data_IF_827093254133
#
_entry.id   IF_827093254133
#
_cell.length_a   1.000
_cell.length_b   1.000
_cell.length_c   1.000
_cell.angle_alpha   90.00
_cell.angle_beta   90.00
_cell.angle_gamma   90.00
#
_symmetry.space_group_name_H-M   'P 1'
#
loop_
_entity.id
_entity.type
_entity.pdbx_description
1 polymer ?
#
# COMPACT_ATOMS: atom_id res chain seq x y z
N UNK A 1 63.61 29.12 -31.54
CA UNK A 1 64.10 28.20 -32.19
C UNK A 1 62.94 27.05 -31.39
N UNK A 2 62.46 26.10 -32.24
CA UNK A 2 62.06 24.96 -31.27
C UNK A 2 60.21 24.83 -31.80
N UNK A 3 59.61 24.38 -32.47
CA UNK A 3 57.99 24.35 -32.70
C UNK A 3 58.29 22.93 -32.75
N UNK A 4 57.73 21.74 -32.35
CA UNK A 4 57.39 21.04 -32.66
C UNK A 4 55.76 20.47 -32.52
N UNK A 5 55.33 20.12 -34.14
CA UNK A 5 54.12 19.57 -33.91
C UNK A 5 53.32 18.16 -34.20
N UNK A 6 52.97 17.70 -33.51
CA UNK A 6 52.33 16.51 -32.88
C UNK A 6 51.20 16.65 -33.25
N UNK A 7 50.98 15.10 -35.02
CA UNK A 7 50.29 14.80 -36.02
C UNK A 7 49.03 14.42 -35.03
N UNK A 8 47.46 14.39 -35.25
CA UNK A 8 46.50 14.14 -34.94
C UNK A 8 46.35 12.37 -36.22
N UNK A 9 46.01 11.26 -35.13
CA UNK A 9 45.44 10.81 -36.38
C UNK A 9 44.18 9.91 -36.32
N UNK A 10 43.74 9.74 -37.10
CA UNK A 10 41.80 9.76 -36.95
C UNK A 10 41.54 8.44 -38.14
N UNK A 11 41.39 7.86 -37.38
CA UNK A 11 41.10 6.10 -37.29
C UNK A 11 40.72 5.23 -36.32
N UNK A 12 39.36 5.44 -35.88
CA UNK A 12 38.61 3.96 -35.43
C UNK A 12 36.95 4.49 -35.17
N UNK A 13 36.54 4.43 -36.05
CA UNK A 13 34.84 4.27 -36.15
C UNK A 13 34.49 2.82 -36.10
N UNK A 14 33.05 2.65 -35.52
CA UNK A 14 32.33 1.29 -35.74
C UNK A 14 32.69 0.19 -34.89
N UNK A 15 32.19 -1.23 -34.27
CA UNK A 15 30.69 -0.48 -34.30
C UNK A 15 30.05 -2.25 -32.80
N UNK A 16 28.87 -1.84 -32.54
CA UNK A 16 28.12 -3.03 -31.93
C UNK A 16 28.68 -3.87 -30.68
N UNK A 17 27.67 -4.32 -30.24
CA UNK A 17 27.42 -5.49 -29.26
C UNK A 17 27.37 -5.34 -27.43
N UNK A 18 26.09 -4.94 -27.43
CA UNK A 18 25.65 -4.71 -26.16
C UNK A 18 25.34 -6.72 -25.97
N UNK A 19 26.26 -7.22 -24.40
CA UNK A 19 26.14 -8.76 -24.22
C UNK A 19 25.31 -8.63 -22.96
N UNK A 20 24.49 -8.32 -22.28
CA UNK A 20 23.52 -9.12 -21.51
C UNK A 20 25.07 -9.91 -20.62
N UNK A 21 25.60 -9.88 -19.42
CA UNK A 21 25.85 -10.85 -18.26
C UNK A 21 25.11 -11.22 -17.74
N UNK A 22 24.15 -11.91 -18.30
CA UNK A 22 23.65 -13.10 -16.66
C UNK A 22 24.23 -14.10 -16.03
N UNK A 23 24.55 -13.76 -14.34
CA UNK A 23 25.65 -14.09 -13.88
C UNK A 23 24.51 -15.69 -13.13
N UNK A 24 25.38 -16.76 -14.30
CA UNK A 24 24.85 -18.12 -13.94
C UNK A 24 25.72 -18.51 -12.26
N UNK A 25 24.93 -19.02 -11.54
CA UNK A 25 24.96 -19.67 -10.69
C UNK A 25 25.12 -21.04 -10.26
N UNK A 26 26.37 -21.17 -9.63
CA UNK A 26 26.72 -22.90 -10.12
C UNK A 26 25.83 -23.87 -9.62
N UNK A 27 25.32 -24.56 -10.41
CA UNK A 27 24.63 -25.85 -10.14
C UNK A 27 25.23 -26.94 -9.06
N UNK A 28 24.79 -27.45 -7.97
CA UNK A 28 25.64 -28.67 -7.13
C UNK A 28 24.09 -29.21 -7.23
N UNK A 29 24.53 -30.19 -8.24
CA UNK A 29 23.91 -31.76 -8.48
C UNK A 29 24.39 -32.59 -7.25
N UNK A 30 23.80 -33.17 -6.41
CA UNK A 30 23.48 -34.21 -5.73
C UNK A 30 23.72 -34.35 -4.22
N UNK A 31 22.38 -34.84 -4.22
CA UNK A 31 21.71 -36.23 -2.92
C UNK A 31 20.45 -36.37 -3.58
N UNK A 32 20.08 -37.27 -3.98
CA UNK A 32 18.83 -38.41 -3.67
C UNK A 32 18.67 -38.99 -2.24
N UNK A 33 17.39 -38.48 -1.73
CA UNK A 33 17.54 -38.90 -0.47
C UNK A 33 15.64 -38.86 -0.58
N UNK A 34 14.84 -40.52 -0.53
CA UNK A 34 13.77 -41.27 -1.22
C UNK A 34 12.70 -40.25 -0.28
N UNK A 35 11.13 -40.57 -0.59
CA UNK A 35 10.10 -40.41 -0.53
C UNK A 35 9.55 -41.22 0.62
N UNK A 36 9.80 -40.60 1.61
CA UNK A 36 9.43 -41.47 3.22
C UNK A 36 7.97 -40.78 3.57
N UNK A 37 6.96 -41.68 3.60
CA UNK A 37 5.34 -41.24 3.89
C UNK A 37 5.66 -40.11 5.54
N UNK A 38 4.34 -39.03 5.51
CA UNK A 38 4.71 -38.20 6.06
C UNK A 38 4.59 -38.87 7.76
N UNK A 39 5.28 -37.99 8.38
CA UNK A 39 4.93 -38.10 9.85
C UNK A 39 5.10 -36.22 9.86
N UNK A 40 4.17 -35.72 10.70
CA UNK A 40 3.79 -34.10 11.66
C UNK A 40 5.26 -33.80 12.37
N UNK A 41 5.81 -33.19 11.99
CA UNK A 41 6.61 -32.14 12.74
C UNK A 41 6.52 -32.00 13.82
N UNK A 42 6.74 -32.77 15.35
CA UNK A 42 6.88 -32.35 16.40
C UNK A 42 8.10 -30.88 16.46
N UNK A 43 8.11 -29.51 16.98
CA UNK A 43 8.93 -28.89 17.07
C UNK A 43 9.87 -29.22 18.29
N UNK A 44 10.93 -29.16 17.72
CA UNK A 44 12.26 -29.48 18.43
C UNK A 44 12.82 -28.42 19.06
N UNK A 45 12.19 -27.46 19.80
CA UNK A 45 13.26 -26.01 20.45
C UNK A 45 11.92 -25.99 21.64
N UNK A 46 12.67 -25.88 22.86
CA UNK A 46 11.81 -25.15 24.25
C UNK A 46 11.47 -23.76 23.97
N UNK A 47 10.36 -23.56 23.16
CA UNK A 47 9.16 -22.60 23.63
C UNK A 47 8.74 -22.51 24.63
N UNK A 48 8.55 -21.31 25.47
CA UNK A 48 8.00 -21.33 27.03
C UNK A 48 7.07 -22.16 27.28
N UNK A 49 6.31 -22.57 27.64
CA UNK A 49 5.32 -23.50 28.06
C UNK A 49 3.94 -22.78 27.29
N UNK A 50 3.89 -21.21 28.13
CA UNK A 50 3.07 -20.24 27.91
C UNK A 50 2.47 -19.83 26.61
N UNK A 51 3.65 -19.97 25.66
CA UNK A 51 3.58 -19.99 24.32
C UNK A 51 2.70 -20.69 23.10
N UNK A 52 3.33 -22.59 23.62
CA UNK A 52 2.82 -23.63 23.44
C UNK A 52 1.04 -23.44 23.81
N UNK A 53 0.47 -23.54 25.13
CA UNK A 53 -0.60 -23.10 25.11
C UNK A 53 -1.23 -21.84 24.66
N UNK A 54 -1.27 -20.86 24.78
CA UNK A 54 -1.93 -19.86 23.88
C UNK A 54 -2.03 -19.73 21.85
N UNK A 55 -0.67 -20.66 21.66
CA UNK A 55 -1.16 -20.78 20.11
C UNK A 55 -2.11 -22.05 19.62
N UNK A 56 -2.10 -23.02 20.72
CA UNK A 56 -3.73 -24.02 20.36
C UNK A 56 -5.18 -23.01 21.35
N UNK A 57 -5.15 -21.92 21.79
CA UNK A 57 -6.28 -20.90 22.51
C UNK A 57 -6.18 -20.08 20.71
N UNK A 58 -5.54 -19.81 20.40
CA UNK A 58 -5.43 -18.99 18.77
C UNK A 58 -6.42 -19.61 17.94
N UNK A 59 -5.68 -20.91 17.92
CA UNK A 59 -6.09 -21.69 17.06
C UNK A 59 -7.68 -22.75 17.44
N UNK A 60 -8.23 -22.09 18.22
CA UNK A 60 -9.76 -22.84 18.89
C UNK A 60 -10.47 -21.54 18.54
N UNK A 61 -9.96 -20.43 19.09
CA UNK A 61 -10.94 -18.98 18.39
C UNK A 61 -11.08 -18.94 17.04
N UNK A 62 -10.39 -19.15 16.23
CA UNK A 62 -10.43 -19.24 14.40
C UNK A 62 -11.42 -20.50 14.08
N UNK A 63 -11.33 -21.40 14.86
CA UNK A 63 -11.96 -22.46 14.27
C UNK A 63 -13.91 -22.40 14.98
N UNK A 64 -14.10 -21.65 16.13
CA UNK A 64 -15.21 -21.26 16.42
C UNK A 64 -16.10 -20.26 15.63
N UNK A 65 -15.51 -19.61 14.93
CA UNK A 65 -16.21 -17.84 13.75
C UNK A 65 -16.65 -18.71 13.17
N UNK A 66 -16.98 -19.96 12.41
CA UNK A 66 -17.63 -20.42 11.12
C UNK A 66 -19.30 -20.81 11.88
N UNK A 67 -19.78 -20.44 12.02
CA UNK A 67 -21.25 -20.96 12.08
C UNK A 67 -22.94 -19.76 12.14
N UNK A 68 -22.89 -19.54 10.78
CA UNK A 68 -23.99 -18.92 10.35
C UNK A 68 -23.95 -18.82 8.67
N UNK A 69 -23.90 -19.34 7.88
CA UNK A 69 -25.74 -20.34 7.05
C UNK A 69 -26.28 -19.84 6.18
N UNK A 70 -25.39 -19.33 5.03
CA UNK A 70 -26.15 -19.28 4.10
C UNK A 70 -25.75 -20.62 2.50
N UNK A 71 -26.64 -21.04 2.49
CA UNK A 71 -26.44 -22.11 1.48
C UNK A 71 -26.46 -21.96 0.13
N UNK A 72 -25.57 -22.18 -0.79
CA UNK A 72 -26.05 -21.57 -2.30
C UNK A 72 -26.37 -23.27 -2.96
N UNK A 73 -27.93 -22.86 -3.08
CA UNK A 73 -28.48 -23.94 -4.39
C UNK A 73 -27.19 -24.64 -5.76
N UNK A 74 -26.92 -25.46 -5.87
CA UNK A 74 -26.12 -25.82 -7.15
C UNK A 74 -27.66 -26.60 -7.81
N UNK A 75 -28.30 -25.89 -8.83
CA UNK A 75 -28.50 -26.94 -10.45
C UNK A 75 -28.03 -27.51 -11.21
N UNK A 76 -28.04 -28.48 -11.99
CA UNK A 76 -27.13 -29.38 -12.55
C UNK A 76 -27.42 -28.52 -14.15
N UNK A 77 -26.33 -28.56 -14.67
CA UNK A 77 -26.30 -28.61 -16.27
C UNK A 77 -26.37 -29.87 -16.56
N UNK A 78 -27.18 -30.08 -17.46
CA UNK A 78 -27.75 -31.39 -18.49
C UNK A 78 -27.77 -30.65 -19.50
N UNK A 79 -26.22 -31.20 -20.84
CA UNK A 79 -26.29 -31.16 -21.86
C UNK A 79 -27.56 -32.44 -22.85
N UNK A 80 -27.71 -32.20 -23.95
CA UNK A 80 -28.16 -33.47 -24.83
C UNK A 80 -29.25 -32.25 -25.87
N UNK A 81 -29.22 -32.38 -27.24
CA UNK A 81 -30.83 -32.86 -27.78
C UNK A 81 -30.91 -31.75 -29.28
N UNK A 82 -29.77 -31.96 -29.86
CA UNK A 82 -30.01 -31.84 -31.49
C UNK A 82 -31.04 -32.41 -32.13
N UNK A 83 -32.24 -31.69 -32.73
CA UNK A 83 -32.73 -32.30 -33.79
C UNK A 83 -33.61 -30.68 -34.66
N UNK A 84 -33.95 -31.22 -36.31
CA UNK A 84 -34.11 -29.94 -37.17
C UNK A 84 -35.66 -29.83 -37.38
N UNK A 85 -35.33 -28.31 -37.92
CA UNK A 85 -36.25 -27.84 -38.96
C UNK A 85 -37.94 -27.67 -39.08
N UNK A 86 -38.26 -26.68 -40.13
CA UNK A 86 -39.67 -26.09 -40.29
C UNK A 86 -40.57 -25.37 -39.65
N UNK A 87 -40.90 -24.36 -39.80
CA UNK A 87 -41.26 -23.16 -41.17
C UNK A 87 -42.72 -23.31 -41.01
N UNK A 88 -42.97 -21.80 -41.16
CA UNK A 88 -44.32 -21.20 -41.30
C UNK A 88 -44.61 -20.03 -40.80
N UNK A 89 -45.35 -19.29 -42.17
CA UNK A 89 -45.72 -18.52 -42.27
C UNK A 89 -46.20 -16.78 -41.34
N UNK A 90 -45.99 -15.65 -41.75
CA UNK A 90 -46.53 -14.41 -41.55
C UNK A 90 -48.46 -14.85 -41.21
N UNK A 91 -49.23 -13.58 -40.58
CA UNK A 91 -49.70 -12.04 -41.03
C UNK A 91 -49.52 -10.87 -40.29
N UNK A 92 -49.88 -10.10 -40.83
CA UNK A 92 -49.49 -8.46 -40.68
C UNK A 92 -51.35 -8.09 -40.46
N UNK A 93 -51.54 -6.96 -39.51
CA UNK A 93 -52.49 -5.83 -39.25
C UNK A 93 -52.35 -5.40 -37.93
N UNK A 94 -52.78 -4.11 -37.47
CA UNK A 94 -53.21 -2.96 -38.66
C UNK A 94 -53.20 -1.68 -37.65
N UNK A 95 -53.15 -0.64 -38.58
CA UNK A 95 -53.34 0.93 -37.97
C UNK A 95 -54.79 1.45 -37.08
N UNK A 96 -54.27 2.51 -36.38
CA UNK A 96 -55.13 3.44 -36.62
C UNK A 96 -54.07 4.43 -34.86
N UNK A 97 -54.00 6.16 -35.85
CA UNK A 97 -54.38 7.50 -35.25
C UNK A 97 -55.43 7.75 -35.52
N UNK A 98 -55.72 9.27 -35.32
CA UNK A 98 -56.15 10.18 -34.00
C UNK A 98 -57.44 10.67 -33.88
N UNK A 99 -57.46 11.52 -32.48
CA UNK A 99 -58.68 12.66 -32.19
C UNK A 99 -58.47 14.02 -31.60
N UNK A 100 -58.70 15.05 -31.81
CA UNK A 100 -58.40 16.63 -31.81
C UNK A 100 -59.54 17.54 -31.32
N UNK A 101 -59.02 18.42 -30.75
CA UNK A 101 -59.84 19.57 -30.10
C UNK A 101 -59.35 19.87 -28.53
N UNK A 102 -59.33 21.09 -27.70
CA UNK A 102 -59.69 22.30 -28.55
C UNK A 102 -59.35 23.35 -28.09
N UNK A 103 -59.35 24.38 -28.31
CA UNK A 103 -58.93 26.00 -28.31
C UNK A 103 -59.82 26.94 -27.43
N UNK A 104 -59.63 27.70 -26.00
CA UNK A 104 -60.16 29.33 -26.50
C UNK A 104 -58.92 30.06 -25.73
N UNK A 105 -58.84 31.14 -26.14
CA UNK A 105 -59.57 32.31 -26.76
C UNK A 105 -58.73 33.60 -26.14
N UNK A 106 -58.19 34.41 -27.01
CA UNK A 106 -57.42 35.72 -26.33
C UNK A 106 -58.17 36.71 -26.66
N UNK A 107 -58.71 37.28 -25.03
CA UNK A 107 -58.97 38.00 -24.71
C UNK A 107 -58.97 38.83 -23.52
N UNK A 108 -57.40 39.39 -23.36
CA UNK A 108 -57.78 40.95 -22.82
C UNK A 108 -56.55 41.74 -22.70
N UNK A 109 -56.42 42.58 -23.32
CA UNK A 109 -55.31 43.13 -23.27
C UNK A 109 -55.71 44.99 -22.40
N UNK A 110 -54.42 45.26 -21.48
CA UNK A 110 -53.98 46.08 -20.85
C UNK A 110 -55.24 46.80 -19.96
N UNK A 111 -54.55 47.08 -18.72
CA UNK A 111 -55.25 48.18 -17.45
C UNK A 111 -54.31 47.25 -16.30
N UNK A 112 -52.69 47.94 -16.34
CA UNK A 112 -52.64 49.22 -15.68
C UNK A 112 -52.44 49.07 -14.32
N UNK A 113 -51.24 49.43 -13.32
CA UNK A 113 -51.39 50.29 -12.19
C UNK A 113 -50.21 49.44 -11.50
N UNK A 114 -49.30 49.29 -10.89
CA UNK A 114 -48.37 49.73 -9.94
C UNK A 114 -49.12 49.17 -8.30
N UNK A 115 -48.34 47.66 -8.53
CA UNK A 115 -48.35 47.21 -7.20
C UNK A 115 -47.49 46.14 -7.30
N UNK A 116 -46.41 47.26 -7.59
CA UNK A 116 -44.77 46.18 -7.32
C UNK A 116 -45.56 45.20 -5.56
N UNK A 117 -45.51 44.05 -5.37
CA UNK A 117 -45.95 43.23 -4.68
C UNK A 117 -44.60 43.52 -3.40
N UNK A 118 -44.52 43.98 -2.50
CA UNK A 118 -43.90 43.82 -1.08
C UNK A 118 -43.15 42.21 -1.22
N UNK A 119 -43.72 41.26 -1.95
CA UNK A 119 -43.59 40.24 -1.43
C UNK A 119 -41.96 39.90 -2.83
N UNK A 120 -42.40 40.63 -3.93
CA UNK A 120 -41.51 40.54 -4.93
C UNK A 120 -40.03 41.39 -4.77
N UNK A 121 -40.45 42.59 -3.54
CA UNK A 121 -39.07 43.04 -2.77
C UNK A 121 -38.50 42.28 -1.89
N UNK A 122 -39.60 41.96 -1.03
CA UNK A 122 -38.72 40.58 0.04
C UNK A 122 -38.08 39.53 -0.44
N UNK A 123 -39.10 38.80 -2.17
CA UNK A 123 -37.56 37.83 -2.66
C UNK A 123 -36.58 38.52 -3.35
N UNK A 124 -36.58 39.50 -4.02
CA UNK A 124 -35.31 39.86 -4.46
C UNK A 124 -34.23 40.49 -3.19
N UNK A 125 -34.60 40.75 -2.23
CA UNK A 125 -33.65 41.22 -1.09
C UNK A 125 -33.25 39.51 -0.37
N UNK A 126 -34.43 38.49 -0.41
CA UNK A 126 -33.33 37.47 0.09
C UNK A 126 -32.45 36.74 -0.94
N UNK A 127 -32.74 36.56 -2.18
CA UNK A 127 -32.02 35.94 -2.96
C UNK A 127 -30.23 36.74 -3.22
N UNK A 128 -30.46 38.30 -2.57
CA UNK A 128 -29.50 39.03 -2.89
C UNK A 128 -28.61 38.58 -1.61
N UNK A 129 -29.01 38.59 -0.62
CA UNK A 129 -28.77 37.69 0.55
C UNK A 129 -27.77 36.19 0.26
N UNK A 130 -28.52 35.73 -0.41
CA UNK A 130 -27.75 34.42 -0.39
C UNK A 130 -26.78 33.94 -1.51
N UNK A 131 -26.88 35.40 -2.76
CA UNK A 131 -25.76 35.67 -3.55
C UNK A 131 -24.26 36.39 -2.81
N UNK A 132 -24.36 36.46 -2.14
CA UNK A 132 -23.12 36.98 -1.44
C UNK A 132 -22.12 36.42 -1.08
N UNK A 133 -21.07 36.14 -1.98
CA UNK A 133 -19.85 35.07 -1.83
C UNK A 133 -19.46 35.92 -0.51
N UNK A 134 -19.66 34.83 0.28
CA UNK A 134 -18.79 34.96 1.80
C UNK A 134 -17.28 34.90 1.07
N UNK A 135 -16.49 35.90 1.22
CA UNK A 135 -14.96 35.88 1.09
C UNK A 135 -14.44 36.05 2.07
N UNK A 136 -14.13 34.77 2.86
CA UNK A 136 -13.74 34.56 3.99
C UNK A 136 -12.21 34.23 3.26
N UNK A 137 -11.65 35.22 3.10
CA UNK A 137 -9.86 35.65 2.71
C UNK A 137 -9.32 35.35 4.63
N UNK A 138 -9.46 34.51 4.97
CA UNK A 138 -8.61 34.43 5.91
C UNK A 138 -7.19 33.48 5.20
N UNK A 139 -6.49 34.49 5.23
CA UNK A 139 -4.97 34.25 4.92
C UNK A 139 -4.67 33.19 6.33
N UNK A 140 -5.07 31.95 6.66
CA UNK A 140 -4.47 30.88 7.11
C UNK A 140 -2.91 31.16 7.90
N UNK A 141 -2.56 31.21 8.47
CA UNK A 141 -1.21 31.56 8.89
C UNK A 141 -0.32 30.30 8.03
N UNK A 142 0.65 30.53 7.16
CA UNK A 142 1.87 29.60 6.66
C UNK A 142 1.48 28.12 8.42
N UNK A 143 0.85 27.51 8.32
CA UNK A 143 1.07 26.37 9.00
C UNK A 143 2.42 25.38 8.44
N UNK A 144 3.57 25.05 9.03
CA UNK A 144 4.14 24.22 8.29
C UNK A 144 3.95 23.53 7.72
N UNK A 145 3.62 22.92 6.01
CA UNK A 145 3.56 22.04 5.67
C UNK A 145 3.96 20.75 5.81
N UNK A 146 3.68 19.87 6.24
CA UNK A 146 3.91 18.51 6.74
C UNK A 146 4.67 18.28 5.32
N UNK A 147 6.36 18.08 5.13
CA UNK A 147 6.92 17.54 3.99
C UNK A 147 6.23 16.01 3.32
N UNK A 148 5.86 16.80 1.74
CA UNK A 148 5.06 15.46 1.59
C UNK A 148 5.51 13.92 1.34
N UNK A 149 4.90 12.90 1.62
CA UNK A 149 5.08 11.97 1.89
C UNK A 149 5.97 11.05 0.51
N UNK A 150 6.96 10.09 0.32
CA UNK A 150 7.46 9.60 -0.45
C UNK A 150 8.42 8.24 -0.24
N UNK A 151 8.19 7.48 -1.74
CA UNK A 151 8.73 6.37 -1.64
C UNK A 151 9.73 6.03 -0.80
N UNK A 152 9.34 4.75 0.05
CA UNK A 152 10.01 4.06 1.17
C UNK A 152 10.22 4.90 2.12
N UNK A 153 8.95 6.14 2.55
CA UNK A 153 8.93 6.44 4.29
C UNK A 153 7.67 4.88 4.46
N UNK A 154 8.03 4.82 5.74
CA UNK A 154 8.31 3.63 6.33
C UNK A 154 6.13 4.09 7.30
N UNK A 155 5.54 3.46 6.95
CA UNK A 155 4.12 3.43 7.95
C UNK A 155 4.16 2.16 9.09
N UNK A 156 4.25 2.64 10.23
CA UNK A 156 3.55 1.61 11.59
C UNK A 156 2.37 1.78 12.21
N UNK A 157 1.63 0.76 11.98
CA UNK A 157 0.12 0.87 12.60
C UNK A 157 0.07 -0.01 13.74
N UNK A 158 -0.93 -0.05 14.62
CA UNK A 158 -0.85 -0.17 15.71
C UNK A 158 -2.78 -1.25 15.76
N UNK A 159 -2.75 -2.10 15.98
CA UNK A 159 -4.42 -2.62 16.00
C UNK A 159 -4.23 -3.70 17.33
N UNK A 160 -5.28 -4.33 17.86
CA UNK A 160 -6.02 -4.89 18.75
C UNK A 160 -6.09 -6.40 18.27
N UNK A 161 -5.83 -6.96 16.94
CA UNK A 161 -5.79 -8.41 16.41
C UNK A 161 -5.34 -9.52 17.32
N UNK A 162 -5.93 -10.71 17.28
CA UNK A 162 -4.96 -11.44 17.57
C UNK A 162 -3.44 -11.50 16.74
N UNK A 163 -3.19 -11.22 15.49
CA UNK A 163 -2.44 -11.47 15.08
C UNK A 163 -1.34 -10.23 15.47
N UNK A 164 -1.79 -9.49 16.22
CA UNK A 164 -1.01 -8.13 16.36
C UNK A 164 -0.69 -8.23 17.49
N UNK A 165 -1.44 -9.42 18.64
CA UNK A 165 -1.04 -9.63 19.65
C UNK A 165 0.55 -10.25 19.79
N UNK A 166 0.78 -11.58 18.76
CA UNK A 166 1.72 -12.03 18.21
C UNK A 166 2.71 -11.04 17.63
N UNK A 167 2.55 -10.17 17.11
CA UNK A 167 3.42 -9.14 16.85
C UNK A 167 4.42 -8.15 18.03
N UNK A 168 3.24 -7.88 18.45
CA UNK A 168 3.71 -7.15 20.17
C UNK A 168 4.42 -7.80 20.76
N UNK A 169 3.79 -9.26 20.39
CA UNK A 169 5.26 -9.91 22.05
C UNK A 169 6.74 -9.93 21.04
N UNK A 170 6.91 -9.66 20.43
CA UNK A 170 8.49 -9.36 19.93
C UNK A 170 8.56 -8.56 19.98
N UNK A 171 7.73 -7.52 20.22
CA UNK A 171 8.76 -5.50 20.35
C UNK A 171 10.11 -5.81 21.35
N UNK A 172 10.97 -4.87 20.62
CA UNK A 172 11.53 -4.66 21.92
C UNK A 172 11.80 -3.75 22.86
N UNK A 173 10.78 -2.34 22.24
CA UNK A 173 10.79 -1.46 23.47
C UNK A 173 9.39 -0.68 23.63
N UNK A 174 8.75 -0.73 22.34
CA UNK A 174 7.39 -0.19 22.43
C UNK A 174 6.04 -0.90 21.72
N UNK A 175 5.36 -1.98 22.16
CA UNK A 175 4.71 -2.58 22.05
C UNK A 175 3.16 -2.41 21.10
N UNK A 176 3.20 -0.92 20.88
CA UNK A 176 1.84 -0.39 20.73
C UNK A 176 1.94 -0.48 18.99
N UNK A 177 2.77 -1.34 18.31
CA UNK A 177 3.47 -1.29 16.87
C UNK A 177 3.13 -2.74 16.87
N UNK A 178 2.50 -3.13 15.60
CA UNK A 178 1.85 -4.56 15.03
C UNK A 178 1.83 -4.86 13.66
N UNK A 179 2.08 -3.85 12.76
CA UNK A 179 2.41 -4.03 11.69
C UNK A 179 2.73 -2.56 11.23
N UNK A 180 3.28 -3.16 9.33
CA UNK A 180 4.46 -2.10 9.13
C UNK A 180 3.94 -2.53 7.49
N UNK A 181 4.36 -0.87 6.77
CA UNK A 181 4.44 -1.24 5.72
C UNK A 181 5.66 -0.11 4.88
N UNK A 182 5.61 0.00 3.97
CA UNK A 182 6.71 1.10 2.93
C UNK A 182 5.62 1.71 1.98
N UNK A 183 5.75 3.34 2.01
CA UNK A 183 5.19 3.94 1.15
C UNK A 183 5.11 4.01 -0.31
N UNK A 184 4.65 3.64 -1.17
CA UNK A 184 5.15 4.05 -2.53
C UNK A 184 4.37 4.78 -3.38
N UNK A 185 4.86 6.11 -4.10
CA UNK A 185 4.01 7.45 -4.61
C UNK A 185 4.71 6.93 -6.00
N UNK A 186 3.28 7.21 -6.48
CA UNK A 186 2.98 7.50 -7.91
C UNK A 186 1.87 8.85 -8.71
N UNK A 187 3.00 9.45 -8.89
CA UNK A 187 2.16 10.77 -8.68
C UNK A 187 1.97 11.42 -7.73
N UNK A 188 0.14 11.63 -7.54
CA UNK A 188 -0.27 11.99 -6.68
C UNK A 188 -0.66 11.12 -5.22
N UNK A 189 -1.01 9.83 -6.13
CA UNK A 189 -1.06 8.22 -5.33
C UNK A 189 -0.29 7.74 -4.39
N UNK A 190 -0.91 7.96 -3.54
CA UNK A 190 -0.35 7.39 -2.34
C UNK A 190 -0.76 5.30 -2.09
N UNK A 191 0.36 4.95 -1.96
CA UNK A 191 0.00 3.63 -1.81
C UNK A 191 1.09 2.97 -0.51
N UNK A 192 0.78 1.91 -0.32
CA UNK A 192 1.49 0.89 1.16
C UNK A 192 1.85 -0.38 0.19
N UNK A 193 2.67 -0.57 0.07
CA UNK A 193 3.42 -1.99 0.03
C UNK A 193 3.66 -2.85 1.16
N UNK A 194 3.10 -3.85 1.60
CA UNK A 194 3.51 -4.74 2.77
C UNK A 194 2.95 -5.94 2.67
N UNK A 195 3.47 -6.50 3.76
CA UNK A 195 3.18 -8.32 3.71
C UNK A 195 1.87 -8.47 4.34
N UNK A 196 0.44 -8.37 3.69
CA UNK A 196 -0.70 -9.11 4.59
C UNK A 196 -0.96 -10.67 5.24
N UNK A 197 -1.18 -10.81 6.04
CA UNK A 197 -0.54 -11.88 6.46
C UNK A 197 -1.66 -12.20 7.58
N UNK A 198 -1.79 -13.51 7.77
CA UNK A 198 -2.42 -14.36 9.09
C UNK A 198 -1.99 -15.96 9.22
N UNK A 199 -1.86 -16.30 10.68
CA UNK A 199 -2.02 -17.56 11.05
C UNK A 199 -1.59 -18.75 9.47
N UNK A 200 -2.77 -18.57 8.60
CA UNK A 200 -3.60 -18.96 7.70
C UNK A 200 -2.29 -19.05 6.37
N UNK A 201 -1.73 -18.04 6.83
CA UNK A 201 -1.13 -17.38 5.27
C UNK A 201 -1.07 -16.40 5.20
N UNK A 202 -0.86 -15.70 4.04
CA UNK A 202 -0.98 -14.30 3.17
C UNK A 202 -0.22 -14.26 2.30
N UNK A 203 -0.07 -12.95 2.03
CA UNK A 203 1.23 -12.19 0.70
C UNK A 203 1.71 -11.03 0.51
N UNK A 204 2.18 -10.50 -0.09
CA UNK A 204 2.89 -9.09 -0.24
C UNK A 204 1.30 -8.79 -0.72
N UNK A 205 1.11 -7.33 -0.20
CA UNK A 205 0.05 -6.35 -0.65
C UNK A 205 -0.18 -4.89 -1.39
N UNK A 206 -0.40 -4.58 -2.10
CA UNK A 206 -0.41 -2.94 -2.14
C UNK A 206 -1.76 -2.67 -2.36
N UNK A 207 -1.71 -1.79 -1.49
CA UNK A 207 -3.49 -0.80 -1.20
C UNK A 207 -3.38 0.72 -1.14
N UNK A 208 -4.31 1.62 -1.08
CA UNK A 208 -4.06 3.14 -0.54
C UNK A 208 -3.51 3.41 0.29
N UNK A 209 -2.82 4.24 1.15
CA UNK A 209 -2.31 4.62 2.37
C UNK A 209 -3.53 5.00 3.32
N UNK A 210 -5.01 5.54 2.42
CA UNK A 210 -5.70 5.75 3.67
C UNK A 210 -6.19 4.41 4.00
N UNK A 211 -6.57 3.62 3.01
CA UNK A 211 -6.80 1.96 3.60
C UNK A 211 -6.08 1.46 4.28
N UNK A 212 -4.97 1.78 4.35
CA UNK A 212 -3.95 0.91 5.11
C UNK A 212 -4.44 1.49 6.56
N UNK A 213 -4.08 2.86 6.64
CA UNK A 213 -3.59 3.37 7.88
C UNK A 213 -5.60 3.38 8.91
N UNK A 214 -6.72 3.65 7.80
CA UNK A 214 -7.42 3.66 8.21
C UNK A 214 -8.31 2.74 9.34
N UNK A 215 -7.85 1.63 8.79
CA UNK A 215 -8.68 0.49 9.82
C UNK A 215 -7.35 0.31 11.23
N UNK A 216 -6.21 1.19 10.94
CA UNK A 216 -5.31 1.54 12.51
C UNK A 216 -6.03 1.81 13.61
N UNK A 217 -5.82 2.20 15.25
CA UNK A 217 -5.86 2.44 16.10
C UNK A 217 -5.16 3.82 16.67
N UNK A 218 -3.44 3.33 15.97
CA UNK A 218 -2.92 4.16 15.95
C UNK A 218 -1.49 4.36 14.59
N UNK A 219 -1.63 5.65 14.41
CA UNK A 219 -0.21 5.24 13.05
C UNK A 219 0.89 5.69 13.47
N UNK A 220 1.96 5.58 13.07
CA UNK A 220 3.19 6.56 12.67
C UNK A 220 4.42 6.23 11.21
N UNK A 221 4.44 7.33 11.17
CA UNK A 221 5.84 7.69 9.67
C UNK A 221 6.86 7.76 10.56
N UNK A 222 7.60 6.80 9.85
CA UNK A 222 8.98 6.99 9.84
C UNK A 222 9.47 7.09 8.11
N UNK A 223 11.07 8.15 8.03
CA UNK A 223 11.49 8.48 7.18
C UNK A 223 13.14 7.99 6.91
N UNK A 224 13.14 6.86 6.90
CA UNK A 224 15.06 6.50 6.65
C UNK A 224 15.54 7.52 5.81
N UNK A 225 16.81 7.70 5.79
CA UNK A 225 17.67 8.37 4.97
C UNK A 225 18.41 7.56 3.70
N UNK A 226 16.89 7.80 2.55
CA UNK A 226 17.56 7.02 1.21
C UNK A 226 17.29 8.49 0.34
N UNK A 227 18.66 8.47 -0.22
CA UNK A 227 18.94 9.43 -1.36
C UNK A 227 17.72 8.68 -3.10
N UNK A 228 17.27 9.30 -3.92
CA UNK A 228 16.25 9.12 -5.25
C UNK A 228 16.33 7.90 -5.81
N UNK A 229 17.93 7.41 -6.08
CA UNK A 229 18.16 6.60 -6.82
C UNK A 229 17.99 5.12 -6.03
N UNK A 230 18.42 5.30 -4.24
CA UNK A 230 18.19 4.32 -3.49
C UNK A 230 16.43 4.06 -3.76
N UNK A 231 15.60 5.16 -3.69
CA UNK A 231 14.01 5.40 -3.29
C UNK A 231 13.45 4.30 -4.87
N UNK A 232 14.33 4.83 -6.40
CA UNK A 232 13.89 3.76 -7.43
C UNK A 232 13.97 2.67 -7.40
N UNK A 233 15.08 1.89 -6.53
CA UNK A 233 15.83 0.70 -6.67
C UNK A 233 15.22 0.21 -5.50
N UNK A 234 14.24 0.64 -4.56
CA UNK A 234 13.42 0.25 -3.43
C UNK A 234 12.14 0.14 -4.64
N UNK A 235 11.46 0.92 -5.11
CA UNK A 235 10.27 0.97 -5.65
C UNK A 235 10.74 -0.45 -6.66
N UNK A 236 11.90 -0.45 -7.65
CA UNK A 236 11.61 -1.92 -8.22
C UNK A 236 11.80 -3.03 -7.57
N UNK A 237 12.89 -3.02 -6.08
CA UNK A 237 12.09 -4.36 -5.39
C UNK A 237 11.16 -4.94 -4.98
N UNK A 238 10.38 -3.80 -4.67
CA UNK A 238 8.92 -3.81 -4.17
C UNK A 238 8.09 -4.37 -4.80
N UNK A 239 8.07 -4.13 -6.24
CA UNK A 239 7.44 -4.01 -7.57
C UNK A 239 7.69 -5.61 -7.90
N UNK A 240 9.22 -6.05 -7.88
CA UNK A 240 9.19 -7.40 -8.20
C UNK A 240 8.96 -8.73 -7.39
N UNK A 241 8.52 -8.18 -5.44
CA UNK A 241 8.05 -8.57 -4.78
C UNK A 241 6.37 -9.09 -5.26
N UNK A 242 5.47 -7.91 -5.54
CA UNK A 242 4.45 -8.04 -6.00
C UNK A 242 4.21 -9.00 -6.87
N UNK A 243 4.65 -8.79 -8.35
CA UNK A 243 4.75 -9.48 -9.30
C UNK A 243 4.69 -11.11 -9.28
N UNK A 244 5.77 -11.32 -8.21
CA UNK A 244 5.83 -12.74 -7.74
C UNK A 244 5.22 -13.35 -6.79
N UNK A 245 3.63 -12.17 -6.31
CA UNK A 245 3.13 -12.76 -4.98
C UNK A 245 3.70 -13.18 -4.29
N UNK A 246 4.99 -12.73 -3.57
CA UNK A 246 5.58 -13.12 -2.55
C UNK A 246 4.57 -13.60 -1.32
N UNK A 247 4.85 -14.68 -0.88
CA UNK A 247 4.01 -15.53 0.47
C UNK A 247 4.29 -14.90 1.87
N UNK A 248 3.35 -14.90 2.53
CA UNK A 248 3.67 -14.31 4.16
C UNK A 248 4.47 -15.60 4.71
N UNK A 249 5.39 -15.08 5.77
CA UNK A 249 6.20 -16.20 6.70
C UNK A 249 5.23 -16.36 7.51
N UNK A 250 4.80 -17.42 7.92
CA UNK A 250 4.10 -17.66 9.07
C UNK A 250 5.44 -18.18 9.85
N UNK A 251 6.08 -18.62 9.56
CA UNK A 251 7.11 -19.19 10.94
C UNK A 251 8.44 -18.03 11.03
N UNK A 252 7.81 -17.00 10.76
CA UNK A 252 9.12 -15.72 10.94
C UNK A 252 10.29 -16.12 11.33
N UNK A 253 10.86 -16.72 9.49
CA UNK A 253 12.62 -16.87 9.64
C UNK A 253 13.16 -16.15 8.44
N UNK A 254 14.11 -15.82 9.24
CA UNK A 254 15.04 -14.59 8.27
C UNK A 254 15.68 -15.34 7.13
N UNK A 255 15.20 -16.65 7.02
CA UNK A 255 16.69 -17.47 6.28
C UNK A 255 16.34 -17.44 4.93
N UNK A 256 16.96 -17.26 4.04
CA UNK A 256 16.72 -16.61 2.34
C UNK A 256 16.11 -17.77 1.40
N UNK A 257 14.48 -17.38 2.11
CA UNK A 257 13.08 -18.00 1.51
C UNK A 257 12.56 -16.48 0.54
N UNK A 258 11.66 -17.09 -0.14
CA UNK A 258 11.02 -16.02 -0.64
C UNK A 258 10.05 -15.23 -0.03
N UNK A 259 9.62 -16.22 0.81
CA UNK A 259 8.68 -15.75 2.14
C UNK A 259 8.66 -14.37 2.97
N UNK A 260 8.05 -13.94 3.36
CA UNK A 260 8.44 -13.01 4.19
C UNK A 260 7.70 -12.43 5.42
N UNK A 261 7.63 -11.57 6.30
CA UNK A 261 6.80 -10.66 7.45
C UNK A 261 6.70 -10.05 7.27
N UNK A 262 6.28 -8.59 8.05
CA UNK A 262 5.62 -7.30 7.62
C UNK A 262 7.27 -6.85 7.65
N UNK A 263 7.97 -6.64 8.84
CA UNK A 263 8.69 -5.77 9.24
C UNK A 263 9.81 -6.78 8.35
N UNK A 264 10.29 -7.90 8.26
CA UNK A 264 10.91 -8.27 7.47
C UNK A 264 11.24 -7.76 6.04
N UNK A 265 9.81 -7.62 5.48
CA UNK A 265 10.08 -6.78 4.02
C UNK A 265 10.63 -5.57 3.71
N UNK A 266 10.42 -4.70 5.37
CA UNK A 266 10.89 -3.51 5.08
C UNK A 266 12.33 -3.52 5.09
N UNK A 267 13.01 -4.33 6.51
CA UNK A 267 14.74 -4.66 6.69
C UNK A 267 15.02 -5.04 5.50
N UNK A 268 14.69 -6.26 4.75
CA UNK A 268 14.97 -6.34 3.48
C UNK A 268 15.49 -5.43 2.45
N UNK A 269 14.00 -4.62 2.31
CA UNK A 269 13.96 -4.00 1.23
C UNK A 269 15.25 -2.68 1.58
N UNK A 270 15.05 -2.34 2.62
CA UNK A 270 16.12 -1.03 2.54
C UNK A 270 17.71 -1.65 2.97
N UNK A 271 17.55 -3.06 3.40
CA UNK A 271 18.88 -3.79 3.30
C UNK A 271 19.84 -3.77 2.12
N UNK A 272 18.92 -4.30 0.81
CA UNK A 272 19.07 -4.55 -0.33
C UNK A 272 19.79 -2.61 -1.22
N UNK A 273 19.06 -1.84 -0.75
CA UNK A 273 19.23 -0.37 -1.15
C UNK A 273 20.47 0.08 -0.38
N UNK A 274 21.26 -0.65 0.58
CA UNK A 274 22.08 0.14 1.11
C UNK A 274 21.52 1.43 2.62
N UNK A 275 19.92 1.12 2.55
CA UNK A 275 19.57 2.25 3.68
C UNK A 275 19.76 2.20 5.16
N UNK A 276 19.95 0.89 5.81
CA UNK A 276 20.03 0.96 6.60
C UNK A 276 21.02 1.22 7.45
N UNK A 277 21.44 1.91 8.66
CA UNK A 277 22.49 2.95 9.39
C UNK A 277 23.47 1.35 9.44
N UNK A 278 24.80 1.86 9.28
CA UNK A 278 26.18 0.83 9.74
C UNK A 278 25.80 0.36 11.05
N UNK A 279 26.23 -0.92 11.13
CA UNK A 279 25.53 -0.79 12.79
C UNK A 279 24.80 -1.78 13.24
N UNK A 280 23.59 -1.78 11.96
CA UNK A 280 22.19 -2.08 12.52
C UNK A 280 22.04 -3.75 12.38
N UNK A 281 22.21 -4.03 13.62
CA UNK A 281 22.44 -5.55 14.08
C UNK A 281 21.02 -5.97 14.69
N UNK A 282 20.44 -6.86 13.78
CA UNK A 282 18.99 -7.53 14.34
C UNK A 282 19.17 -8.50 15.87
N UNK A 283 18.03 -8.69 17.21
CA UNK A 283 18.11 -9.04 18.06
C UNK A 283 17.98 -10.98 17.64
N UNK A 284 18.11 -11.59 18.70
CA UNK A 284 18.22 -12.91 18.67
C UNK A 284 17.14 -13.44 19.52
N UNK A 285 16.25 -14.05 19.40
CA UNK A 285 15.89 -14.84 20.42
C UNK A 285 15.88 -16.67 19.79
N UNK A 286 16.41 -16.59 21.44
CA UNK A 286 16.86 -18.62 20.61
C UNK A 286 17.80 -18.80 20.04
N UNK A 287 18.59 -18.15 19.29
CA UNK A 287 19.78 -18.50 18.33
C UNK A 287 19.41 -17.81 17.15
N UNK A 288 18.30 -17.15 17.12
CA UNK A 288 17.50 -16.66 16.16
C UNK A 288 16.89 -15.28 15.89
N UNK A 289 18.11 -14.49 14.85
CA UNK A 289 17.59 -13.63 14.47
C UNK A 289 16.30 -12.68 13.87
N UNK A 290 15.56 -12.13 14.69
CA UNK A 290 14.11 -11.21 13.56
C UNK A 290 14.12 -10.28 13.85
N UNK A 291 12.79 -9.45 13.24
CA UNK A 291 13.06 -7.70 12.91
C UNK A 291 11.84 -7.25 13.28
N UNK A 292 12.08 -6.85 14.73
CA UNK A 292 10.81 -6.50 15.47
C UNK A 292 10.51 -5.23 14.39
N UNK A 293 8.98 -4.82 15.03
CA UNK A 293 7.87 -3.88 14.25
C UNK A 293 8.58 -3.08 14.92
N UNK A 294 8.51 -2.64 16.00
CA UNK A 294 9.02 -1.30 16.68
C UNK A 294 10.20 -0.47 16.79
N UNK A 295 11.86 -1.34 16.25
CA UNK A 295 12.81 -1.14 16.07
C UNK A 295 13.21 -0.55 14.73
N UNK A 296 12.02 -0.70 13.92
CA UNK A 296 11.76 0.20 12.80
C UNK A 296 11.48 1.55 12.96
N UNK A 297 11.45 2.10 14.06
CA UNK A 297 10.90 3.71 14.33
C UNK A 297 12.38 4.20 14.20
N UNK A 298 13.62 4.14 14.67
CA UNK A 298 15.15 4.12 14.98
C UNK A 298 15.65 4.48 13.26
N UNK A 299 14.94 4.14 13.14
CA UNK A 299 15.39 4.72 11.28
C UNK A 299 15.02 6.06 10.88
N UNK A 300 14.47 6.53 11.83
CA UNK A 300 13.38 7.89 11.31
C UNK A 300 14.96 8.86 11.36
N UNK A 301 14.99 9.30 10.47
CA UNK A 301 16.14 10.37 9.77
C UNK A 301 15.76 11.97 10.25
N UNK A 302 14.45 11.97 10.19
CA UNK A 302 14.05 13.44 10.19
C UNK A 302 14.07 13.71 11.50
N UNK A 303 13.94 13.24 12.96
CA UNK A 303 13.93 13.81 13.95
C UNK A 303 16.07 14.02 13.88
N UNK A 304 16.69 13.73 13.30
CA UNK A 304 18.11 14.05 13.63
C UNK A 304 18.88 14.84 12.64
N UNK A 305 17.77 15.51 11.58
CA UNK A 305 18.08 16.68 10.94
C UNK A 305 17.90 18.21 11.79
N UNK A 306 17.06 17.92 12.73
CA UNK A 306 16.56 18.97 13.39
C UNK A 306 18.05 19.48 14.57
N UNK A 307 18.54 18.32 15.01
CA UNK A 307 19.57 18.72 15.66
C UNK A 307 21.12 18.74 15.61
N UNK A 308 20.86 18.96 13.93
CA UNK A 308 22.54 19.30 13.97
C UNK A 308 22.64 20.57 12.89
N UNK A 309 21.54 21.12 13.21
CA UNK A 309 21.51 22.42 12.67
C UNK A 309 21.46 24.22 13.63
N UNK A 310 22.96 23.10 14.34
CA UNK A 310 23.24 24.86 15.49
C UNK A 310 25.25 24.72 15.25
N UNK A 311 25.50 25.40 14.22
CA UNK A 311 26.82 25.42 14.85
C UNK A 311 27.03 26.04 16.56
N UNK A 312 27.72 26.05 17.35
CA UNK A 312 27.54 26.53 18.27
C UNK A 312 28.78 27.52 18.32
N UNK A 313 28.31 28.75 17.11
CA UNK A 313 29.41 29.98 17.57
C UNK A 313 29.01 30.72 19.04
N UNK A 314 30.10 30.53 19.73
CA UNK A 314 30.47 31.50 20.95
C UNK A 314 31.52 30.76 22.01
N UNK A 315 32.88 30.76 21.34
CA UNK A 315 33.39 31.41 22.58
C UNK A 315 34.85 31.88 21.64
N UNK A 316 35.19 32.93 20.77
CA UNK A 316 35.88 33.73 20.73
C UNK A 316 35.33 34.77 21.47
N UNK A 317 35.77 35.40 22.87
CA UNK A 317 35.63 36.55 23.86
C UNK A 317 36.92 36.31 24.35
N UNK A 318 38.02 37.27 24.23
CA UNK A 318 39.20 37.49 24.48
C UNK A 318 39.77 37.67 26.23
N UNK A 319 40.76 37.31 26.58
CA UNK A 319 41.70 37.74 27.06
C UNK A 319 43.36 37.41 27.04
#
# INVERSE_FOLDING_TARGET
>A
MGRTSSRIDPRKTEDDSSEDREGCWPDRRGRRAGIGRGRLFEPQGRFPGHLREELRRCRGLCLHGRAAGQEPQRGAVRRAGQADARGGCLPRADRHPPGPEHLPGDHDRRQAVRSESLIARAVALLLALIALPLQAGGTSPDTPTAPPLQTGDIVLTGNDGAWAFLARRFAEHDPRWSHVGMVVRDGDDLEVVHMDGSPLGGHIRREPLARFTGQAQLSRLVRPALNDGQRRQLRAWLDGHLARNTAFDTRFRLDDRPAMYCSELVWRGLRRVGGLPAGWELPTVGGRAFVPVDRLVELDASGRSAARSVPRADHLSAR
#
